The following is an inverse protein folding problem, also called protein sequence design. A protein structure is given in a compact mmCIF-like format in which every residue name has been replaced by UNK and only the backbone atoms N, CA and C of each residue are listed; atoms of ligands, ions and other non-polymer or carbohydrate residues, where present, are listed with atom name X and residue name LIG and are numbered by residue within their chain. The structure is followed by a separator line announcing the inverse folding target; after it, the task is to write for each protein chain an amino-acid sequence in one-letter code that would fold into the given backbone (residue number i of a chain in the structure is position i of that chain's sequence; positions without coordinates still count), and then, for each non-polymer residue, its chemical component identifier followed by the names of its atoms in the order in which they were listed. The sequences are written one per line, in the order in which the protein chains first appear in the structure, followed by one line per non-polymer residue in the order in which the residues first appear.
data_IF_592745070839
#
_entry.id   IF_592745070839
#
_cell.length_a   1.000
_cell.length_b   1.000
_cell.length_c   1.000
_cell.angle_alpha   90.00
_cell.angle_beta   90.00
_cell.angle_gamma   90.00
#
_symmetry.space_group_name_H-M   'P 1'
#
loop_
_entity.id
_entity.type
_entity.pdbx_description
1 polymer ?
#
# COMPACT_ATOMS: atom_id res chain seq x y z
N UNK A 1 1.71 4.83 11.44
CA UNK A 1 0.97 3.17 11.70
C UNK A 1 -0.05 3.11 10.59
N UNK A 2 0.02 2.15 9.65
CA UNK A 2 -1.27 2.29 8.60
C UNK A 2 -2.83 1.07 9.28
N UNK A 3 -3.43 1.23 9.46
CA UNK A 3 -4.81 0.35 9.87
C UNK A 3 -5.01 -0.80 8.92
N UNK A 4 -4.76 -1.83 9.40
CA UNK A 4 -5.05 -3.39 8.61
C UNK A 4 -6.79 -3.35 8.66
N UNK A 5 -7.90 -2.71 9.28
CA UNK A 5 -8.92 -3.17 9.11
C UNK A 5 -9.65 -1.53 8.14
N UNK A 6 -10.67 -2.60 7.58
CA UNK A 6 -11.41 -1.12 6.72
C UNK A 6 -12.32 -0.38 7.07
N UNK A 7 -12.12 -0.37 9.12
CA UNK A 7 -13.11 0.68 9.56
C UNK A 7 -12.78 1.86 9.69
N UNK A 8 -13.33 2.59 10.77
CA UNK A 8 -13.12 4.08 10.51
C UNK A 8 -11.58 4.34 11.00
N UNK A 9 -10.72 3.86 11.38
CA UNK A 9 -9.13 3.83 11.42
C UNK A 9 -8.42 3.87 10.24
N UNK A 10 -8.74 2.93 9.71
CA UNK A 10 -8.70 2.87 8.11
C UNK A 10 -8.53 3.79 7.12
N UNK A 11 -9.41 5.14 7.34
CA UNK A 11 -9.59 6.09 6.55
C UNK A 11 -8.39 7.37 6.97
N UNK A 12 -7.60 7.02 7.81
CA UNK A 12 -6.83 8.49 8.08
C UNK A 12 -5.38 7.58 8.24
N UNK A 13 -4.51 8.62 7.98
CA UNK A 13 -3.16 8.38 8.00
C UNK A 13 -2.73 9.48 9.06
N UNK A 14 -1.65 8.92 10.76
CA UNK A 14 -2.06 9.98 11.66
C UNK A 14 -0.26 9.93 11.70
N UNK A 15 -0.06 11.27 12.06
CA UNK A 15 1.44 11.82 12.22
C UNK A 15 1.78 11.51 13.17
N UNK A 16 3.07 11.32 14.07
CA UNK A 16 3.48 11.63 15.18
C UNK A 16 4.94 12.00 15.19
N UNK A 17 5.68 12.19 15.84
CA UNK A 17 7.21 13.11 15.93
C UNK A 17 7.59 11.52 16.49
N UNK A 18 9.03 11.64 16.56
CA UNK A 18 9.55 10.58 17.04
C UNK A 18 9.56 10.17 18.60
N UNK A 19 9.04 10.78 19.04
CA UNK A 19 9.15 10.84 20.29
C UNK A 19 7.61 10.35 20.68
N UNK A 20 6.55 10.33 20.03
CA UNK A 20 5.39 9.72 19.60
C UNK A 20 4.39 10.64 20.50
N UNK A 21 4.31 11.52 20.45
CA UNK A 21 4.04 12.87 20.12
C UNK A 21 2.88 13.06 18.86
N UNK A 22 1.60 12.69 19.62
CA UNK A 22 0.89 12.99 18.57
C UNK A 22 0.22 14.56 17.52
N UNK A 23 0.56 14.53 16.52
CA UNK A 23 0.72 16.26 15.78
C UNK A 23 -0.92 15.94 15.03
N UNK A 24 -1.32 15.10 13.54
CA UNK A 24 -2.82 15.33 13.13
C UNK A 24 -3.00 14.10 13.04
N UNK A 25 -3.92 14.14 11.64
CA UNK A 25 -4.34 12.74 11.66
C UNK A 25 -5.17 13.33 10.46
N UNK A 26 -4.99 12.52 8.75
CA UNK A 26 -5.48 13.18 8.03
C UNK A 26 -6.57 12.33 7.55
N UNK A 27 -7.30 12.50 6.94
CA UNK A 27 -8.15 11.52 5.90
C UNK A 27 -8.44 11.49 4.44
N UNK A 28 -8.23 10.21 3.84
CA UNK A 28 -8.12 9.58 2.90
C UNK A 28 -8.95 9.95 2.01
N UNK A 29 -9.07 10.57 0.55
CA UNK A 29 -9.98 10.60 -0.17
C UNK A 29 -9.72 10.52 -1.76
N UNK A 30 -10.11 8.88 -2.48
CA UNK A 30 -10.92 8.65 -2.11
C UNK A 30 -10.25 7.31 -0.92
N UNK A 31 -10.94 6.64 0.18
CA UNK A 31 -10.22 5.99 1.24
C UNK A 31 -9.40 4.42 0.54
N UNK A 32 -8.11 4.22 0.09
CA UNK A 32 -7.94 2.86 -0.06
C UNK A 32 -8.75 1.90 0.93
N UNK A 33 -8.86 0.91 0.55
CA UNK A 33 -9.01 -0.34 1.73
C UNK A 33 -7.98 -0.95 1.80
N UNK A 34 -7.54 -1.51 3.28
CA UNK A 34 -6.89 -2.91 3.87
C UNK A 34 -5.01 -1.98 3.00
N UNK A 35 -4.91 -0.68 3.67
CA UNK A 35 -3.09 -0.46 3.71
C UNK A 35 -2.08 -0.91 4.26
N UNK A 36 -1.55 -1.34 4.08
CA UNK A 36 -0.57 -2.64 4.31
C UNK A 36 0.57 -1.70 4.13
N UNK A 37 1.45 -1.60 3.50
CA UNK A 37 2.30 -0.14 3.06
C UNK A 37 2.43 1.31 3.26
N UNK A 38 3.23 2.11 3.57
CA UNK A 38 3.36 3.53 3.95
C UNK A 38 4.82 3.78 3.62
N UNK A 39 4.94 4.71 2.85
CA UNK A 39 6.87 5.41 2.23
C UNK A 39 6.90 6.33 1.62
N UNK A 40 7.34 7.23 2.19
CA UNK A 40 7.87 8.39 1.49
C UNK A 40 9.22 8.58 0.09
N UNK A 41 8.72 9.43 -0.64
CA UNK A 41 9.27 9.54 -1.48
C UNK A 41 9.38 10.43 -2.61
N UNK A 42 10.12 11.48 -2.53
CA UNK A 42 10.36 13.06 -3.43
C UNK A 42 9.15 13.74 -3.38
N UNK A 43 8.82 13.77 -1.94
CA UNK A 43 7.72 14.91 -1.70
C UNK A 43 6.46 14.48 -1.18
N UNK A 44 6.31 13.27 -1.69
CA UNK A 44 5.09 12.31 -1.45
C UNK A 44 4.90 11.29 -0.68
N UNK A 45 3.80 10.67 -0.12
CA UNK A 45 3.80 9.46 0.85
C UNK A 45 2.98 8.80 -0.71
N UNK A 46 3.46 7.34 -0.56
CA UNK A 46 2.82 6.16 -1.50
C UNK A 46 2.03 5.24 -0.58
N UNK A 47 1.13 4.58 -0.65
CA UNK A 47 0.65 3.54 -0.18
C UNK A 47 0.37 2.26 -1.24
N UNK A 48 0.77 0.95 -0.41
CA UNK A 48 0.20 -0.23 -1.03
C UNK A 48 -0.91 -0.36 -0.38
N UNK A 49 -2.48 -1.15 -1.05
CA UNK A 49 -3.17 -1.69 -0.33
C UNK A 49 -3.43 -2.82 -0.84
N UNK A 50 -3.96 -3.71 0.03
CA UNK A 50 -5.04 -5.24 -0.36
C UNK A 50 -6.01 -4.97 -0.60
N UNK A 51 -6.53 -4.27 -1.20
CA UNK A 51 -8.03 -4.03 -2.14
C UNK A 51 -8.26 -4.66 -3.09
N UNK A 52 -7.63 -5.86 -3.28
CA UNK A 52 -8.21 -6.88 -4.66
C UNK A 52 -8.82 -8.07 -3.60
N UNK A 53 -10.19 -8.90 -4.11
CA UNK A 53 -10.11 -9.93 -3.66
C UNK A 53 -9.26 -11.52 -4.34
N UNK A 54 -8.03 -11.93 -3.64
CA UNK A 54 -7.69 -12.83 -4.30
C UNK A 54 -8.37 -14.13 -4.83
N UNK A 55 -9.13 -14.53 -3.75
CA UNK A 55 -10.04 -15.44 -4.57
C UNK A 55 -10.98 -15.35 -5.87
N UNK A 56 -11.35 -14.28 -6.25
CA UNK A 56 -11.83 -13.90 -7.56
C UNK A 56 -10.69 -13.02 -8.49
N UNK A 57 -9.19 -13.02 -7.87
CA UNK A 57 -7.85 -12.77 -8.82
C UNK A 57 -8.24 -11.41 -9.06
N UNK A 58 -8.79 -10.47 -7.93
CA UNK A 58 -8.45 -9.05 -7.94
C UNK A 58 -7.61 -8.34 -7.43
N UNK A 59 -7.01 -7.42 -8.14
CA UNK A 59 -5.80 -6.89 -7.98
C UNK A 59 -5.62 -5.78 -7.10
N UNK A 60 -4.30 -5.81 -6.14
CA UNK A 60 -3.93 -4.73 -5.64
C UNK A 60 -3.23 -3.63 -6.06
N UNK A 61 -3.23 -2.31 -5.07
CA UNK A 61 -2.90 -1.20 -5.61
C UNK A 61 -1.95 -0.24 -5.02
N UNK A 62 -1.41 0.73 -5.85
CA UNK A 62 -0.21 1.31 -5.20
C UNK A 62 -1.30 2.90 -5.09
N UNK A 63 -1.03 3.90 -4.16
CA UNK A 63 -1.90 5.01 -4.19
C UNK A 63 -0.31 5.76 -4.18
N UNK A 64 -0.41 7.21 -4.44
CA UNK A 64 -0.25 8.45 -4.05
C UNK A 64 -0.94 9.46 -3.23
N UNK A 65 -0.67 9.43 -2.13
CA UNK A 65 -0.99 10.58 -1.21
C UNK A 65 -0.63 12.04 -1.31
N UNK A 66 -1.83 13.09 -1.73
CA UNK A 66 -1.03 14.78 -1.05
C UNK A 66 -1.26 14.91 0.06
N UNK A 67 -0.03 15.23 1.32
CA UNK A 67 -0.39 15.37 2.59
C UNK A 67 -0.81 17.48 3.14
N UNK A 68 -0.57 17.83 1.82
CA UNK A 68 -0.12 19.15 2.15
C UNK A 68 -1.19 19.76 2.94
N UNK A 69 -2.51 19.39 2.84
CA UNK A 69 -3.70 19.89 4.15
C UNK A 69 -3.34 18.93 5.26
N UNK A 70 -3.95 20.21 6.14
CA UNK A 70 -3.58 19.82 7.76
C UNK A 70 -4.89 18.44 8.13
N UNK A 71 -6.14 18.51 7.41
CA UNK A 71 -7.22 17.15 7.67
C UNK A 71 -7.83 16.27 6.48
N UNK A 72 -7.61 16.64 5.27
CA UNK A 72 -7.88 15.93 4.10
C UNK A 72 -6.44 15.53 3.09
N UNK A 73 -6.53 14.70 2.53
CA UNK A 73 -5.50 14.26 2.03
C UNK A 73 -6.37 13.05 0.43
N UNK A 74 -6.15 13.76 -0.63
CA UNK A 74 -6.56 12.95 -2.19
C UNK A 74 -5.80 12.30 -1.98
N UNK A 75 -5.89 11.19 -3.11
CA UNK A 75 -5.39 10.07 -3.08
C UNK A 75 -5.36 9.86 -4.48
N UNK A 76 -4.29 9.51 -5.66
CA UNK A 76 -4.34 8.99 -6.67
C UNK A 76 -3.54 7.59 -6.94
N UNK A 77 -4.62 6.88 -7.48
CA UNK A 77 -4.28 5.89 -7.74
C UNK A 77 -2.90 5.73 -9.02
N UNK A 78 -1.91 5.24 -9.11
CA UNK A 78 -0.10 5.03 -9.03
C UNK A 78 -0.32 4.26 -9.93
N UNK A 79 -0.44 2.93 -9.56
CA UNK A 79 -1.08 1.69 -10.27
C UNK A 79 -1.38 0.20 -9.55
N UNK A 80 -2.24 0.01 -10.40
CA UNK A 80 -2.97 -1.62 -10.42
C UNK A 80 -2.12 -2.55 -10.61
N UNK A 81 -1.98 -3.68 -9.87
CA UNK A 81 -0.72 -4.60 -10.00
C UNK A 81 -1.84 -6.26 -10.29
N UNK A 82 -1.67 -5.95 -11.97
CA UNK A 82 -2.66 -6.79 -12.70
C UNK A 82 -1.49 -7.90 -12.95
N UNK A 83 -0.41 -7.43 -12.95
CA UNK A 83 0.95 -8.76 -13.57
C UNK A 83 1.11 -9.70 -12.26
N UNK A 84 0.53 -9.54 -11.04
CA UNK A 84 0.86 -10.78 -9.98
C UNK A 84 -0.11 -11.83 -9.92
N UNK A 85 0.74 -13.04 -9.99
CA UNK A 85 0.11 -14.47 -10.09
C UNK A 85 -0.56 -14.87 -8.54
N UNK A 86 -1.73 -14.60 -8.69
CA UNK A 86 -2.38 -14.89 -7.59
C UNK A 86 -2.51 -13.59 -6.33
N UNK A 87 -3.51 -12.79 -7.20
CA UNK A 87 -3.34 -11.38 -6.29
C UNK A 87 -3.99 -11.54 -4.98
N UNK A 88 -3.95 -10.36 -3.90
CA UNK A 88 -4.74 -10.28 -2.79
C UNK A 88 -3.94 -10.25 -1.87
N UNK A 89 -2.48 -10.19 -1.53
CA UNK A 89 -1.71 -10.07 -0.41
C UNK A 89 -0.20 -9.36 -0.66
N UNK A 90 -0.85 -8.27 -1.27
CA UNK A 90 0.23 -6.59 -1.24
C UNK A 90 0.93 -6.64 0.58
N UNK A 91 1.86 -6.91 0.82
CA UNK A 91 2.91 -5.96 2.57
C UNK A 91 3.46 -4.89 2.36
N UNK A 92 3.82 -4.15 1.47
CA UNK A 92 4.61 -3.22 1.65
C UNK A 92 5.65 -2.85 0.45
N UNK A 93 5.97 -1.91 0.54
CA UNK A 93 6.68 -1.61 -0.49
C UNK A 93 8.23 -0.40 0.48
N UNK A 94 9.43 0.07 -0.82
CA UNK A 94 10.23 1.01 -0.59
C UNK A 94 10.87 1.19 -1.62
N UNK A 95 11.69 2.27 -1.52
CA UNK A 95 12.32 2.32 -2.90
C UNK A 95 13.89 2.30 -2.92
N UNK A 96 14.53 2.07 -3.52
CA UNK A 96 15.86 1.53 -3.52
C UNK A 96 16.87 2.74 -3.84
N UNK A 97 17.50 3.69 -2.72
CA UNK A 97 18.13 4.82 -3.02
C UNK A 97 19.06 4.48 -4.32
N UNK A 98 19.80 3.33 -4.47
CA UNK A 98 21.11 3.52 -5.55
C UNK A 98 20.31 3.70 -6.52
N UNK A 99 19.29 2.78 -7.04
CA UNK A 99 18.87 3.02 -8.95
C UNK A 99 17.35 4.03 -8.57
N UNK A 100 16.41 4.38 -7.41
CA UNK A 100 15.57 5.14 -7.19
C UNK A 100 14.22 3.81 -7.87
N UNK A 101 14.44 3.04 -7.97
CA UNK A 101 13.44 1.77 -8.10
C UNK A 101 12.25 1.26 -7.06
N UNK A 102 10.78 1.25 -7.27
CA UNK A 102 10.40 0.97 -6.27
C UNK A 102 10.42 -0.49 -6.26
N UNK A 103 10.41 -0.86 -5.04
CA UNK A 103 10.39 -2.78 -4.81
C UNK A 103 9.09 -2.55 -3.83
N UNK A 104 8.58 -3.79 -4.38
CA UNK A 104 7.13 -3.79 -3.84
C UNK A 104 6.83 -5.63 -3.40
N UNK A 105 6.58 -5.89 -2.04
CA UNK A 105 6.44 -6.93 -1.62
C UNK A 105 5.11 -7.47 -1.81
N UNK A 106 4.96 -8.78 -2.19
CA UNK A 106 3.87 -9.53 -2.61
C UNK A 106 3.64 -11.01 -1.98
N UNK A 107 2.49 -11.46 -1.33
CA UNK A 107 2.82 -12.90 -0.98
C UNK A 107 1.69 -13.31 -2.01
N UNK A 108 1.68 -14.70 -2.02
CA UNK A 108 0.64 -15.50 -2.56
C UNK A 108 1.18 -17.69 -2.10
N UNK A 109 -0.56 -17.67 -1.94
CA UNK A 109 -0.49 -19.47 -1.85
C UNK A 109 -0.78 -19.98 -0.83
N UNK A 110 -0.58 -19.09 0.51
CA UNK A 110 -1.71 -18.68 1.76
C UNK A 110 -3.66 -18.21 0.96
N UNK A 111 -4.31 -18.58 1.89
CA UNK A 111 -5.36 -17.92 1.74
C UNK A 111 -6.08 -17.60 3.23
N UNK A 112 -5.95 -16.46 3.11
CA UNK A 112 -6.22 -15.44 3.79
C UNK A 112 -7.53 -15.11 4.39
N UNK A 113 -8.19 -15.06 5.53
CA UNK A 113 -9.54 -14.60 5.51
C UNK A 113 -9.42 -13.65 6.92
N UNK A 114 -9.58 -12.17 6.45
CA UNK A 114 -9.54 -11.60 7.84
C UNK A 114 -8.13 -11.72 8.22
N UNK A 115 -7.15 -11.44 7.45
CA UNK A 115 -6.34 -11.60 8.56
C UNK A 115 -5.23 -12.97 8.82
N UNK A 116 -5.99 -13.53 8.72
CA UNK A 116 -5.91 -14.91 9.25
C UNK A 116 -5.55 -16.41 8.54
N UNK A 117 -4.74 -16.69 8.33
CA UNK A 117 -4.13 -17.80 7.41
C UNK A 117 -5.27 -18.91 7.55
N UNK A 118 -5.52 -19.82 6.32
CA UNK A 118 -7.00 -20.90 5.98
C UNK A 118 -6.23 -21.89 5.34
N UNK A 119 -4.91 -22.22 5.50
CA UNK A 119 -4.29 -23.00 4.55
C UNK A 119 -3.57 -22.58 3.49
N UNK A 120 -3.72 -23.25 2.25
CA UNK A 120 -2.76 -22.63 1.33
C UNK A 120 -4.01 -23.10 0.15
N UNK A 121 -3.66 -22.27 -1.18
CA UNK A 121 -4.25 -22.63 -2.39
C UNK A 121 -3.68 -23.82 -2.89
N UNK A 122 -4.80 -24.60 -4.05
CA UNK A 122 -4.11 -25.80 -4.83
C UNK A 122 -2.93 -25.44 -4.99
N UNK A 123 -1.98 -26.67 -5.15
CA UNK A 123 -0.57 -26.51 -5.29
C UNK A 123 0.29 -25.77 -4.72
N UNK A 124 0.13 -25.26 -3.50
CA UNK A 124 1.05 -24.39 -2.73
C UNK A 124 0.98 -25.70 -1.52
N UNK A 125 2.11 -25.66 -0.93
CA UNK A 125 2.83 -26.24 0.56
C UNK A 125 2.88 -25.22 1.60
N UNK A 126 3.54 -23.90 1.59
CA UNK A 126 3.85 -22.90 2.02
C UNK A 126 3.21 -21.30 1.03
N UNK A 127 3.28 -20.54 1.75
CA UNK A 127 3.34 -18.83 1.60
C UNK A 127 4.57 -18.53 0.47
N UNK A 128 5.03 -18.21 -0.82
CA UNK A 128 5.72 -17.65 -1.48
C UNK A 128 5.73 -16.11 -1.49
N UNK A 129 7.22 -15.47 -0.91
CA UNK A 129 7.28 -13.88 -0.86
C UNK A 129 7.97 -13.52 -2.23
N UNK A 130 7.30 -12.92 -2.97
CA UNK A 130 8.19 -12.39 -3.89
C UNK A 130 8.62 -10.61 -3.54
N UNK A 131 9.32 -10.63 -4.46
CA UNK A 131 9.75 -8.97 -4.55
C UNK A 131 9.84 -8.51 -6.01
N UNK A 132 8.88 -7.58 -6.39
CA UNK A 132 8.59 -7.19 -7.65
C UNK A 132 9.57 -5.90 -7.45
N UNK A 133 9.97 -5.43 -8.80
CA UNK A 133 10.83 -4.01 -9.34
C UNK A 133 9.99 -3.50 -10.16
N UNK A 134 10.11 -2.12 -9.76
CA UNK A 134 9.55 -1.62 -11.22
C UNK A 134 10.54 0.12 -11.24
N UNK A 135 10.41 0.90 -12.06
CA UNK A 135 11.07 2.05 -12.19
C UNK A 135 9.90 2.94 -11.59
N UNK A 136 10.43 3.78 -10.73
CA UNK A 136 9.64 4.34 -9.96
C UNK A 136 9.39 6.03 -11.01
N UNK A 137 8.33 5.81 -12.04
CA UNK A 137 7.86 7.02 -12.58
C UNK A 137 6.21 7.04 -12.33
N UNK A 138 5.96 8.28 -11.27
CA UNK A 138 4.05 9.13 -10.91
C UNK A 138 4.17 8.98 -12.07
N UNK A 139 2.72 8.51 -12.12
CA UNK A 139 1.62 9.00 -13.10
C UNK A 139 0.80 10.27 -13.01
N UNK A 140 1.31 11.22 -13.90
CA UNK A 140 0.70 12.96 -13.74
C UNK A 140 1.80 14.25 -13.25
N UNK A 141 1.60 14.84 -13.27
CA UNK A 141 2.58 16.17 -12.54
C UNK A 141 2.87 15.41 -11.27
N UNK A 142 4.16 15.73 -10.98
CA UNK A 142 4.50 16.05 -8.92
C UNK A 142 3.77 16.98 -8.55
N UNK A 143 4.04 16.86 -7.49
CA UNK A 143 3.47 17.70 -6.31
C UNK A 143 4.47 18.91 -6.65
N UNK A 144 4.32 20.28 -6.18
CA UNK A 144 5.61 20.73 -6.31
C UNK A 144 6.31 21.11 -5.00
N UNK A 145 7.46 20.96 -4.48
CA UNK A 145 8.48 21.11 -3.18
C UNK A 145 8.20 22.05 -3.02
N UNK A 146 7.93 21.36 -1.18
CA UNK A 146 7.94 22.74 0.02
C UNK A 146 9.09 23.71 -0.08
#
# INVERSE_FOLDING_TARGET
MCSWVGEESGRYLYEYDLDGKYLRKVHLQPVPQWVQGVFYSDGSLFLTADDGTADDNEPDHLYRVDVTSATNAPVVLEKTFDEAIKQGEIEGLCVDPASGDLLVHMNRGARIVLGMGKGFYPGYDKEVHELYRYSMQPAGARAPRP
#
